data_IF_048101129367
#
_entry.id   IF_048101129367
#
_cell.length_a   1.000
_cell.length_b   1.000
_cell.length_c   1.000
_cell.angle_alpha   90.00
_cell.angle_beta   90.00
_cell.angle_gamma   90.00
#
_symmetry.space_group_name_H-M   'P 1'
#
loop_
_entity.id
_entity.type
_entity.pdbx_description
1 polymer ?
#
# COMPACT_ATOMS: atom_id res chain seq x y z
N UNK A 1 30.28 10.04 -15.91
CA UNK A 1 29.09 9.45 -16.78
C UNK A 1 28.40 10.20 -17.51
N UNK A 2 28.87 10.08 -19.15
CA UNK A 2 28.15 10.68 -19.77
C UNK A 2 27.31 9.69 -20.42
N UNK A 3 25.54 10.09 -20.13
CA UNK A 3 24.61 9.09 -21.02
C UNK A 3 24.66 9.35 -22.34
N UNK A 4 24.71 8.33 -23.02
CA UNK A 4 25.09 7.93 -24.68
C UNK A 4 23.71 9.27 -25.10
N UNK A 5 23.99 9.63 -26.49
CA UNK A 5 23.32 10.47 -27.18
C UNK A 5 21.75 9.77 -27.38
N UNK A 6 21.00 10.55 -27.04
CA UNK A 6 19.20 10.26 -27.34
C UNK A 6 18.53 9.31 -25.83
N UNK A 7 19.86 8.93 -24.94
CA UNK A 7 19.29 8.26 -24.12
C UNK A 7 17.79 8.90 -23.14
N UNK A 8 17.09 7.87 -22.61
CA UNK A 8 15.87 8.28 -22.34
C UNK A 8 16.22 8.86 -20.59
N UNK A 9 14.97 9.40 -20.15
CA UNK A 9 14.79 10.05 -18.64
C UNK A 9 15.23 8.88 -17.55
N UNK A 10 14.63 7.47 -18.09
CA UNK A 10 14.89 6.69 -17.25
C UNK A 10 16.05 6.16 -17.47
N UNK A 11 16.74 5.84 -18.55
CA UNK A 11 18.28 5.49 -18.45
C UNK A 11 19.45 6.06 -18.24
N UNK A 12 19.14 7.52 -17.98
CA UNK A 12 20.06 8.38 -17.37
C UNK A 12 19.70 8.34 -15.69
N UNK A 13 18.88 8.05 -15.31
CA UNK A 13 18.18 7.99 -13.36
C UNK A 13 19.19 6.74 -13.41
N UNK A 14 18.74 5.87 -14.26
CA UNK A 14 19.05 3.83 -14.21
C UNK A 14 20.86 4.43 -14.16
N UNK A 15 21.20 4.73 -14.98
CA UNK A 15 22.66 4.90 -14.64
C UNK A 15 23.51 5.36 -13.97
N UNK A 16 22.46 6.76 -12.76
CA UNK A 16 22.93 7.25 -11.74
C UNK A 16 23.45 6.30 -10.45
N UNK A 17 22.91 5.07 -10.33
CA UNK A 17 22.65 4.29 -9.32
C UNK A 17 21.93 4.83 -8.26
N UNK A 18 23.50 5.72 -7.76
CA UNK A 18 23.30 6.09 -6.17
C UNK A 18 22.62 7.67 -6.42
N UNK A 19 21.10 7.94 -6.52
CA UNK A 19 21.26 9.31 -7.46
C UNK A 19 21.78 10.20 -6.17
N UNK A 20 21.52 10.13 -5.24
CA UNK A 20 21.66 10.89 -3.75
C UNK A 20 23.13 11.53 -3.98
N UNK A 21 24.45 10.37 -4.05
CA UNK A 21 25.22 10.94 -4.08
C UNK A 21 26.33 12.04 -5.55
N UNK A 22 25.23 12.19 -6.11
CA UNK A 22 25.25 13.01 -7.51
C UNK A 22 24.96 14.12 -7.32
N UNK A 23 24.07 14.44 -6.32
CA UNK A 23 23.72 16.09 -6.26
C UNK A 23 24.48 16.88 -6.26
N UNK A 24 24.46 17.98 -6.26
CA UNK A 24 25.28 19.21 -5.87
C UNK A 24 25.17 19.33 -3.94
N UNK A 25 26.16 20.13 -4.00
CA UNK A 25 26.18 20.47 -2.64
C UNK A 25 25.20 21.11 -1.94
N UNK A 26 24.74 22.53 -2.70
CA UNK A 26 22.99 22.61 -2.27
C UNK A 26 22.00 21.79 -2.00
N UNK A 27 21.90 20.63 -2.95
CA UNK A 27 20.69 20.14 -3.51
C UNK A 27 20.86 18.85 -2.13
N UNK A 28 22.19 18.67 -1.90
CA UNK A 28 22.19 17.84 -0.86
C UNK A 28 22.45 18.03 0.78
N UNK A 29 22.48 19.67 0.58
CA UNK A 29 21.97 20.09 2.04
C UNK A 29 20.62 20.47 2.48
N UNK A 30 19.83 20.81 0.80
CA UNK A 30 18.40 20.71 1.33
C UNK A 30 17.51 19.75 1.49
N UNK A 31 17.82 18.55 0.77
CA UNK A 31 17.05 17.68 1.23
C UNK A 31 17.11 16.81 2.29
N UNK A 32 18.69 17.37 3.06
CA UNK A 32 18.89 16.79 4.39
C UNK A 32 18.68 17.86 5.38
N UNK A 33 18.38 18.80 5.15
CA UNK A 33 17.29 20.03 5.26
C UNK A 33 15.63 19.44 5.59
N UNK A 34 15.21 19.71 4.34
CA UNK A 34 13.71 18.81 4.64
C UNK A 34 13.34 17.37 5.11
N UNK A 35 14.31 16.33 5.52
CA UNK A 35 14.25 15.42 5.54
C UNK A 35 14.21 15.41 7.42
N UNK A 36 15.73 16.55 7.90
CA UNK A 36 15.43 17.01 9.36
C UNK A 36 13.75 17.40 9.87
N UNK A 37 13.87 18.21 8.69
CA UNK A 37 12.80 18.88 9.32
C UNK A 37 11.31 18.27 9.20
N UNK A 38 11.48 17.14 8.40
CA UNK A 38 10.02 16.36 8.53
C UNK A 38 10.28 14.96 9.57
N UNK A 39 11.07 14.84 9.67
CA UNK A 39 11.91 14.07 11.40
C UNK A 39 11.29 14.61 12.53
N UNK A 40 11.78 15.73 12.83
CA UNK A 40 11.46 16.80 13.44
C UNK A 40 9.97 17.02 14.24
N UNK A 41 9.62 17.29 12.70
CA UNK A 41 7.57 17.60 12.85
C UNK A 41 7.09 16.29 13.16
N UNK A 42 7.33 15.40 12.78
CA UNK A 42 6.76 14.16 12.76
C UNK A 42 7.08 13.16 13.91
N UNK A 43 8.32 13.66 14.59
CA UNK A 43 8.43 13.02 15.99
C UNK A 43 7.33 14.43 16.89
N UNK A 44 6.63 15.26 16.74
CA UNK A 44 5.92 15.73 17.78
C UNK A 44 4.85 16.58 17.45
N UNK A 45 4.41 16.24 15.92
CA UNK A 45 2.88 15.82 15.37
C UNK A 45 2.02 14.93 15.79
N UNK A 46 2.60 14.07 15.63
CA UNK A 46 1.99 12.56 15.66
C UNK A 46 1.73 12.34 16.51
N UNK A 47 0.20 12.00 16.59
CA UNK A 47 -0.02 11.12 18.18
C UNK A 47 0.31 10.17 18.86
N UNK A 48 0.42 9.54 19.98
CA UNK A 48 0.69 8.25 20.31
C UNK A 48 0.15 7.42 19.56
N UNK A 49 0.44 5.94 19.29
CA UNK A 49 -0.67 4.95 18.74
C UNK A 49 -1.59 5.05 19.85
N UNK A 50 -3.01 4.32 19.13
CA UNK A 50 -4.20 4.62 20.26
C UNK A 50 -4.00 3.50 21.67
N UNK A 51 -3.18 2.76 21.64
CA UNK A 51 -2.92 1.51 22.46
C UNK A 51 -2.32 1.96 23.78
N UNK A 52 -1.83 3.23 23.17
CA UNK A 52 -0.87 4.34 24.55
C UNK A 52 -1.21 5.09 25.34
N UNK A 53 -2.49 4.98 25.32
CA UNK A 53 -3.57 5.82 25.86
C UNK A 53 -4.58 4.72 26.58
N UNK A 54 -4.83 5.67 27.96
CA UNK A 54 -5.31 4.90 28.85
C UNK A 54 -7.03 5.37 28.32
N UNK A 55 -7.56 3.98 27.56
CA UNK A 55 -9.06 4.02 26.78
C UNK A 55 -9.86 4.99 26.81
N UNK A 56 -9.67 6.48 26.12
CA UNK A 56 -9.82 7.54 26.03
C UNK A 56 -10.75 7.16 24.95
N UNK A 57 -12.20 7.02 25.49
CA UNK A 57 -13.24 6.67 25.13
C UNK A 57 -13.42 7.43 23.12
N UNK A 58 -13.85 6.90 22.38
CA UNK A 58 -13.69 6.38 21.11
C UNK A 58 -14.81 7.89 20.63
N UNK A 59 -14.23 8.89 20.16
CA UNK A 59 -15.61 9.53 20.69
C UNK A 59 -16.20 9.16 19.72
N UNK A 60 -17.98 9.05 20.30
CA UNK A 60 -18.78 8.23 19.51
C UNK A 60 -18.97 9.04 18.18
N UNK A 61 -19.05 8.57 17.12
CA UNK A 61 -19.69 8.94 16.02
C UNK A 61 -21.01 9.37 16.31
N UNK A 62 -21.62 10.34 16.56
CA UNK A 62 -23.03 11.01 16.73
C UNK A 62 -23.23 10.99 15.51
N UNK A 63 -24.13 9.48 15.26
CA UNK A 63 -25.35 9.70 14.07
C UNK A 63 -26.18 9.18 15.17
N UNK A 64 -26.77 9.90 16.16
CA UNK A 64 -28.47 9.44 16.85
C UNK A 64 -29.53 9.96 16.01
N UNK A 65 -29.96 8.93 15.41
CA UNK A 65 -31.42 8.60 15.37
C UNK A 65 -31.32 7.46 14.68
N UNK A 66 -31.80 6.41 15.47
CA UNK A 66 -32.99 5.59 15.15
C UNK A 66 -32.57 4.32 16.18
N UNK A 67 -33.55 4.15 17.17
CA UNK A 67 -33.78 3.06 18.38
C UNK A 67 -33.80 1.37 17.59
N UNK A 68 -32.89 0.76 17.19
CA UNK A 68 -32.98 -0.65 16.99
C UNK A 68 -33.03 -1.67 18.23
N UNK A 69 -33.58 -1.65 18.86
CA UNK A 69 -33.34 -3.00 20.04
C UNK A 69 -33.02 -3.96 19.34
N UNK A 70 -31.82 -4.60 19.20
CA UNK A 70 -31.24 -5.78 19.04
C UNK A 70 -30.02 -6.01 19.69
N UNK A 71 -29.34 -7.60 19.81
CA UNK A 71 -28.20 -7.47 20.07
C UNK A 71 -27.08 -6.97 19.17
N UNK A 72 -25.81 -6.18 20.18
CA UNK A 72 -24.98 -5.07 19.51
C UNK A 72 -24.16 -5.96 18.73
N UNK A 73 -24.45 -5.79 17.31
CA UNK A 73 -23.72 -6.36 16.25
C UNK A 73 -22.23 -5.70 16.68
N UNK A 74 -21.25 -6.84 16.15
CA UNK A 74 -19.41 -6.91 16.17
C UNK A 74 -19.49 -5.62 14.81
N UNK A 75 -18.72 -4.42 15.43
CA UNK A 75 -18.72 -3.13 14.48
C UNK A 75 -17.14 -3.28 14.14
N UNK A 76 -17.18 -2.34 12.87
CA UNK A 76 -16.03 -2.38 12.15
C UNK A 76 -15.80 -3.53 10.79
N UNK A 77 -15.06 -3.28 9.86
CA UNK A 77 -15.10 -3.57 8.34
C UNK A 77 -14.74 -5.18 8.65
N UNK A 78 -13.37 -5.30 9.28
CA UNK A 78 -13.39 -7.03 9.46
C UNK A 78 -14.67 -7.68 10.18
N UNK A 79 -15.46 -7.34 11.15
CA UNK A 79 -16.84 -7.77 10.94
C UNK A 79 -17.55 -7.97 9.95
N UNK A 80 -17.63 -6.58 9.65
CA UNK A 80 -18.90 -6.96 7.76
C UNK A 80 -18.55 -8.08 7.28
N UNK A 81 -16.96 -7.93 6.83
CA UNK A 81 -16.61 -9.03 5.60
C UNK A 81 -16.50 -10.37 6.03
N UNK A 82 -16.39 -10.41 7.58
CA UNK A 82 -16.94 -11.84 7.81
C UNK A 82 -18.63 -12.37 7.93
N UNK A 83 -19.18 -11.73 8.40
CA UNK A 83 -20.41 -12.16 8.17
C UNK A 83 -20.45 -12.00 6.31
N UNK A 84 -20.29 -11.32 5.84
CA UNK A 84 -20.55 -11.65 4.15
C UNK A 84 -20.24 -12.97 4.10
N UNK A 85 -18.91 -13.02 4.19
CA UNK A 85 -18.55 -14.46 4.22
C UNK A 85 -19.19 -15.92 4.60
N UNK A 86 -19.44 -15.64 5.99
CA UNK A 86 -20.90 -16.34 6.72
C UNK A 86 -22.07 -16.97 5.43
N UNK A 87 -22.61 -15.57 4.91
CA UNK A 87 -23.57 -15.47 3.99
C UNK A 87 -23.42 -16.75 2.62
N UNK A 88 -22.39 -16.03 2.54
CA UNK A 88 -21.70 -16.48 1.14
C UNK A 88 -21.15 -18.62 1.07
N UNK A 89 -20.87 -18.57 2.37
CA UNK A 89 -20.87 -20.15 3.13
C UNK A 89 -21.69 -20.50 2.45
N UNK A 90 -22.90 -20.06 3.42
CA UNK A 90 -24.67 -20.21 3.13
C UNK A 90 -25.40 -20.67 1.93
N UNK A 91 -24.75 -20.16 0.85
CA UNK A 91 -25.16 -20.36 -0.60
C UNK A 91 -25.67 -18.87 -1.26
N UNK A 92 -25.26 -18.09 -0.31
CA UNK A 92 -26.05 -16.43 -0.80
C UNK A 92 -24.99 -15.92 -1.42
N UNK A 93 -25.66 -14.89 -2.77
CA UNK A 93 -24.56 -14.55 -4.15
C UNK A 93 -23.76 -13.34 -3.36
N UNK A 94 -22.90 -13.09 -3.77
CA UNK A 94 -22.14 -12.17 -3.18
C UNK A 94 -23.03 -10.46 -2.92
N UNK A 95 -23.60 -9.83 -3.94
CA UNK A 95 -24.00 -8.72 -3.88
C UNK A 95 -25.39 -8.78 -3.08
N UNK A 96 -26.18 -9.65 -2.68
CA UNK A 96 -27.26 -9.95 -2.04
C UNK A 96 -26.78 -9.92 -0.19
N UNK A 97 -25.77 -11.18 -0.43
CA UNK A 97 -24.81 -10.49 1.14
C UNK A 97 -23.95 -8.92 1.49
N UNK A 98 -23.64 -8.96 0.65
CA UNK A 98 -22.47 -7.51 0.89
C UNK A 98 -24.09 -6.24 1.31
N UNK A 99 -24.32 -6.16 0.42
CA UNK A 99 -25.73 -4.73 0.54
C UNK A 99 -26.09 -5.26 1.33
N UNK A 100 -26.97 -6.23 1.92
CA UNK A 100 -27.87 -6.65 2.82
C UNK A 100 -26.70 -6.41 4.25
N UNK A 101 -25.79 -7.41 4.58
CA UNK A 101 -24.85 -6.67 5.29
C UNK A 101 -24.85 -5.15 5.42
N UNK A 102 -24.42 -4.26 4.77
CA UNK A 102 -23.92 -3.00 4.67
C UNK A 102 -25.27 -2.45 5.32
N UNK A 103 -26.57 -2.49 4.54
CA UNK A 103 -27.41 -2.10 5.21
C UNK A 103 -28.06 -1.87 6.59
N UNK A 104 -27.38 -3.21 6.66
CA UNK A 104 -27.76 -3.81 8.52
C UNK A 104 -26.78 -3.42 9.26
N UNK A 105 -25.73 -2.85 9.20
CA UNK A 105 -24.76 -2.52 9.55
C UNK A 105 -24.54 -0.87 9.93
N UNK A 106 -25.49 -0.30 8.89
CA UNK A 106 -25.19 1.01 8.47
C UNK A 106 -24.26 1.99 7.70
N UNK A 107 -23.35 0.72 6.84
CA UNK A 107 -22.58 1.27 6.06
C UNK A 107 -22.85 1.95 4.69
N UNK A 108 -22.70 2.62 3.96
CA UNK A 108 -23.26 3.43 2.66
C UNK A 108 -22.77 2.20 1.47
N UNK A 109 -24.09 1.97 0.73
CA UNK A 109 -23.85 1.26 -0.20
C UNK A 109 -23.01 2.06 -1.71
N UNK A 110 -22.88 3.53 -1.84
CA UNK A 110 -23.02 4.51 -2.60
C UNK A 110 -22.00 5.40 -2.36
N UNK A 111 -21.22 5.82 -3.35
CA UNK A 111 -21.18 4.85 -4.79
C UNK A 111 -20.51 3.59 -4.43
N UNK A 112 -20.78 3.14 -5.84
CA UNK A 112 -20.35 1.45 -5.94
C UNK A 112 -18.93 0.93 -5.28
N UNK A 113 -17.81 1.73 -5.06
CA UNK A 113 -17.03 1.69 -4.35
C UNK A 113 -16.69 1.23 -3.06
N UNK A 114 -18.31 1.56 -1.96
CA UNK A 114 -18.43 1.37 -1.02
C UNK A 114 -18.37 0.04 -0.71
N UNK A 115 -18.75 -0.92 -1.58
CA UNK A 115 -18.76 -2.01 -1.89
C UNK A 115 -17.69 -2.71 -2.05
N UNK A 116 -17.00 -3.72 -1.27
CA UNK A 116 -15.50 -3.71 -1.77
C UNK A 116 -15.69 -5.17 -3.12
N UNK A 117 -14.57 -5.12 -3.84
CA UNK A 117 -14.37 -6.23 -5.08
C UNK A 117 -15.19 -7.41 -4.36
N UNK A 118 -15.72 -8.60 -5.40
CA UNK A 118 -15.90 -9.49 -4.76
C UNK A 118 -14.81 -10.74 -4.81
N UNK A 119 -13.63 -10.58 -5.23
CA UNK A 119 -12.63 -11.90 -5.44
C UNK A 119 -12.13 -12.52 -4.37
N UNK A 120 -11.99 -11.51 -3.69
CA UNK A 120 -11.34 -11.60 -2.18
C UNK A 120 -12.59 -12.45 -1.11
N UNK A 121 -13.84 -12.61 -1.04
CA UNK A 121 -14.75 -12.92 -0.66
C UNK A 121 -14.76 -14.26 -1.29
N UNK A 122 -14.80 -14.39 -2.61
CA UNK A 122 -14.72 -15.80 -3.66
C UNK A 122 -13.84 -16.44 -3.42
N UNK A 123 -12.66 -16.00 -2.98
CA UNK A 123 -11.52 -16.94 -2.92
C UNK A 123 -11.37 -17.33 -1.12
N UNK A 124 -12.25 -16.91 -0.38
CA UNK A 124 -12.56 -17.11 1.37
C UNK A 124 -13.56 -18.18 0.93
N UNK A 125 -14.79 -18.18 -0.19
CA UNK A 125 -15.44 -19.50 -0.39
C UNK A 125 -14.86 -20.39 -0.56
N UNK A 126 -13.71 -20.91 -1.16
CA UNK A 126 -13.15 -21.68 -1.99
C UNK A 126 -11.91 -22.20 -1.12
N UNK A 127 -11.35 -21.22 0.03
CA UNK A 127 -9.88 -22.60 0.55
C UNK A 127 -10.23 -21.81 2.01
N UNK A 128 -11.31 -20.99 2.50
CA UNK A 128 -11.56 -20.78 3.84
C UNK A 128 -10.85 -19.73 4.18
N UNK A 129 -11.40 -18.86 5.28
CA UNK A 129 -10.11 -17.67 6.22
C UNK A 129 -8.94 -18.72 6.35
N UNK A 130 -8.45 -19.37 6.58
CA UNK A 130 -7.31 -20.39 6.90
C UNK A 130 -6.28 -20.08 5.73
N UNK A 131 -6.27 -20.42 4.70
CA UNK A 131 -6.23 -21.02 3.49
C UNK A 131 -6.11 -19.33 2.63
N UNK A 132 -6.48 -18.18 3.00
CA UNK A 132 -6.50 -17.10 2.73
C UNK A 132 -5.42 -16.69 3.27
N UNK A 133 -5.13 -16.83 4.80
CA UNK A 133 -4.26 -16.79 5.98
C UNK A 133 -3.00 -17.31 5.37
N UNK A 134 -2.64 -18.73 4.50
CA UNK A 134 -1.62 -19.62 4.21
C UNK A 134 -0.97 -18.68 2.98
N UNK A 135 -2.39 -18.25 2.04
CA UNK A 135 -2.01 -17.59 1.00
C UNK A 135 -1.24 -16.59 0.94
N UNK A 136 -1.23 -15.66 2.38
CA UNK A 136 -0.66 -14.10 2.43
C UNK A 136 0.74 -14.52 3.16
N UNK A 137 0.66 -15.58 3.91
CA UNK A 137 2.28 -15.93 4.18
C UNK A 137 2.93 -16.33 2.93
N UNK A 138 2.22 -17.61 2.06
CA UNK A 138 3.41 -17.94 0.81
C UNK A 138 3.61 -16.15 0.11
N UNK A 139 2.56 -15.57 -0.02
CA UNK A 139 3.27 -14.30 -0.74
C UNK A 139 4.10 -13.50 -0.07
N UNK A 140 4.00 -12.97 1.42
CA UNK A 140 5.01 -12.61 1.86
C UNK A 140 6.32 -13.57 1.42
N UNK A 141 6.77 -15.10 1.87
CA UNK A 141 7.47 -15.41 1.34
C UNK A 141 8.16 -15.59 0.13
N UNK A 142 7.49 -15.45 -0.57
CA UNK A 142 7.87 -15.71 -2.21
C UNK A 142 8.37 -14.29 -2.52
N UNK A 143 7.94 -13.44 -1.71
CA UNK A 143 8.36 -11.60 -1.88
C UNK A 143 9.36 -11.80 -1.50
N UNK A 144 10.39 -12.47 -0.37
CA UNK A 144 11.99 -12.43 0.35
C UNK A 144 12.52 -13.63 -0.67
N UNK A 145 11.92 -13.81 -0.89
CA UNK A 145 12.67 -15.13 -2.13
C UNK A 145 12.87 -13.99 -3.26
N UNK A 146 12.16 -13.40 -4.37
CA UNK A 146 12.47 -12.45 -5.03
C UNK A 146 13.34 -11.30 -4.78
N UNK A 147 13.12 -11.12 -3.73
CA UNK A 147 14.84 -9.86 -3.24
C UNK A 147 15.57 -10.36 -3.60
N UNK A 148 15.81 -11.87 -3.27
CA UNK A 148 16.96 -11.91 -2.82
C UNK A 148 17.84 -13.09 -4.40
N UNK A 149 16.60 -13.75 -5.31
CA UNK A 149 16.76 -14.03 -6.55
C UNK A 149 16.98 -13.00 -7.29
N UNK A 150 17.34 -11.47 -7.10
CA UNK A 150 17.75 -10.61 -8.10
C UNK A 150 19.10 -11.16 -8.47
N UNK A 151 19.35 -10.75 -10.28
CA UNK A 151 20.44 -10.76 -11.05
C UNK A 151 21.64 -9.82 -10.61
N UNK A 152 20.78 -8.72 -10.32
CA UNK A 152 21.29 -7.51 -9.29
C UNK A 152 21.08 -7.49 -7.96
N UNK A 153 22.31 -7.53 -7.11
CA UNK A 153 21.17 -7.26 -5.51
C UNK A 153 21.01 -6.41 -5.00
N UNK A 154 19.99 -6.15 -4.16
CA UNK A 154 19.56 -4.96 -3.59
C UNK A 154 21.08 -4.44 -2.90
N UNK A 155 21.63 -5.01 -2.56
CA UNK A 155 23.13 -4.67 -1.69
C UNK A 155 23.81 -5.84 -0.81
N UNK A 156 24.58 -5.51 -0.18
CA UNK A 156 25.53 -6.55 0.54
C UNK A 156 25.17 -7.68 1.23
N UNK A 157 25.28 -8.65 1.60
CA UNK A 157 24.88 -9.43 2.60
C UNK A 157 23.97 -8.73 4.27
N UNK A 158 24.31 -8.23 4.16
CA UNK A 158 23.94 -7.53 5.71
C UNK A 158 23.08 -6.98 5.10
N UNK A 159 22.95 -5.60 4.08
CA UNK A 159 22.01 -4.46 3.88
C UNK A 159 20.82 -5.86 3.14
N UNK A 160 20.93 -7.10 2.28
CA UNK A 160 19.40 -8.37 1.94
C UNK A 160 18.90 -8.84 3.07
N UNK A 161 20.11 -9.24 4.81
CA UNK A 161 19.52 -9.56 5.52
C UNK A 161 18.40 -8.82 6.30
N UNK A 162 18.68 -7.59 6.61
CA UNK A 162 18.29 -6.06 6.87
C UNK A 162 17.12 -6.25 6.56
N UNK A 163 16.80 -6.13 4.89
CA UNK A 163 15.76 -6.16 3.99
C UNK A 163 14.54 -7.27 4.00
N UNK A 164 15.40 -8.44 3.90
CA UNK A 164 14.40 -9.38 4.15
C UNK A 164 13.60 -9.72 5.37
N UNK A 165 14.37 -8.88 6.88
CA UNK A 165 13.88 -8.85 8.19
C UNK A 165 13.24 -7.76 8.00
N UNK A 166 13.14 -7.00 7.53
CA UNK A 166 11.73 -5.83 7.28
C UNK A 166 10.78 -5.58 6.45
N UNK A 167 10.89 -6.77 5.22
CA UNK A 167 10.03 -7.24 4.84
C UNK A 167 9.00 -8.42 5.84
N UNK A 168 9.43 -9.37 5.90
CA UNK A 168 9.31 -10.11 7.20
C UNK A 168 8.41 -9.21 8.08
N UNK A 169 8.93 -8.34 9.03
CA UNK A 169 8.27 -7.81 9.87
C UNK A 169 7.20 -7.02 8.85
N UNK A 170 7.20 -6.01 8.13
CA UNK A 170 6.21 -5.32 7.46
C UNK A 170 4.99 -5.99 6.85
N UNK A 171 5.17 -7.78 7.07
CA UNK A 171 4.31 -8.68 6.23
C UNK A 171 3.33 -9.59 7.52
N UNK A 172 4.48 -9.09 8.65
CA UNK A 172 3.61 -9.81 9.82
C UNK A 172 2.58 -9.80 9.90
N UNK A 173 1.55 -8.96 9.61
CA UNK A 173 0.13 -9.16 10.08
C UNK A 173 -0.48 -10.22 9.21
N UNK A 174 0.08 -10.76 8.04
CA UNK A 174 -0.70 -12.09 8.13
C UNK A 174 -0.57 -12.79 9.16
N UNK A 175 0.28 -12.92 10.00
CA UNK A 175 -0.02 -13.96 11.16
C UNK A 175 -1.78 -13.40 11.90
N UNK A 176 -1.77 -12.58 11.67
CA UNK A 176 -3.31 -12.19 12.53
C UNK A 176 -4.36 -13.07 12.11
N UNK A 177 -5.25 -13.56 12.94
CA UNK A 177 -6.94 -13.92 12.61
C UNK A 177 -7.36 -13.57 11.39
N UNK A 178 -7.38 -12.18 11.32
CA UNK A 178 -8.68 -11.22 10.67
C UNK A 178 -7.75 -10.85 9.21
N UNK A 179 -6.35 -11.55 8.79
CA UNK A 179 -5.84 -10.91 7.74
C UNK A 179 -6.42 -11.33 6.76
N UNK A 180 -7.16 -12.41 6.81
CA UNK A 180 -7.82 -13.16 5.28
C UNK A 180 -8.98 -12.09 4.92
N UNK A 181 -9.54 -11.23 5.90
CA UNK A 181 -10.67 -10.28 5.82
C UNK A 181 -10.15 -8.70 4.97
N UNK A 182 -8.35 -8.64 5.39
CA UNK A 182 -8.49 -7.27 5.10
C UNK A 182 -7.70 -7.12 3.24
N UNK A 183 -8.65 -6.45 2.71
CA UNK A 183 -8.48 -6.43 0.93
C UNK A 183 -7.30 -5.58 0.99
N UNK A 184 -6.80 -4.42 1.85
CA UNK A 184 -5.65 -3.34 1.55
C UNK A 184 -4.40 -3.75 1.84
N UNK A 185 -4.42 -5.14 2.91
CA UNK A 185 -3.80 -5.77 3.34
C UNK A 185 -2.88 -6.56 2.03
N UNK A 186 -3.88 -7.46 1.57
CA UNK A 186 -3.58 -8.64 0.97
C UNK A 186 -3.19 -8.20 -0.76
N UNK A 187 -3.81 -6.70 -0.90
CA UNK A 187 -3.56 -6.26 -2.45
C UNK A 187 -2.22 -5.23 -2.15
N UNK A 188 -1.53 -5.49 -0.76
CA UNK A 188 -0.47 -4.63 -0.54
C UNK A 188 0.82 -5.93 -0.82
N UNK A 189 0.28 -6.77 0.12
CA UNK A 189 1.06 -8.10 -0.60
C UNK A 189 1.37 -8.39 -1.64
N UNK A 190 0.41 -8.45 -2.63
CA UNK A 190 0.55 -9.03 -4.06
C UNK A 190 1.11 -7.52 -4.84
N UNK A 191 1.31 -6.46 -4.88
CA UNK A 191 1.44 -5.42 -5.07
C UNK A 191 3.56 -5.39 -4.61
N UNK A 192 3.52 -5.93 -3.40
CA UNK A 192 4.62 -5.92 -3.06
C UNK A 192 5.64 -7.05 -3.87
N UNK A 193 4.94 -8.61 -4.48
CA UNK A 193 5.08 -9.48 -5.18
C UNK A 193 5.65 -8.85 -6.58
N UNK A 194 4.65 -8.24 -6.55
CA UNK A 194 4.83 -7.72 -7.85
C UNK A 194 5.80 -6.72 -8.27
N UNK A 195 6.37 -6.02 -7.23
CA UNK A 195 7.43 -4.71 -7.36
C UNK A 195 8.50 -5.73 -7.21
N UNK A 196 9.12 -6.63 -6.60
CA UNK A 196 10.12 -7.60 -6.42
C UNK A 196 10.06 -8.31 -6.90
N UNK A 197 9.34 -9.47 -7.47
CA UNK A 197 9.20 -10.35 -8.82
C UNK A 197 9.28 -9.93 -10.00
N UNK A 198 9.44 -8.38 -10.37
CA UNK A 198 9.42 -7.82 -11.54
C UNK A 198 10.83 -8.03 -12.15
N UNK A 199 11.26 -8.19 -13.46
CA UNK A 199 12.25 -8.41 -14.22
C UNK A 199 11.95 -7.99 -15.88
N UNK A 200 12.93 -6.99 -16.72
CA UNK A 200 12.56 -6.84 -17.54
C UNK A 200 12.91 -8.09 -18.47
N UNK A 201 13.63 -9.06 -18.38
CA UNK A 201 13.27 -10.25 -19.67
C UNK A 201 12.32 -10.83 -19.01
N UNK A 202 10.97 -10.94 -18.07
CA UNK A 202 10.31 -11.95 -17.81
C UNK A 202 9.38 -10.98 -16.65
N UNK A 203 8.22 -10.03 -17.11
CA UNK A 203 7.46 -9.42 -16.61
C UNK A 203 6.22 -9.53 -16.21
N UNK A 204 6.20 -10.80 -16.97
CA UNK A 204 4.68 -11.10 -16.90
C UNK A 204 4.46 -11.76 -15.47
N UNK A 205 4.94 -12.39 -14.73
CA UNK A 205 4.67 -13.03 -12.91
C UNK A 205 4.46 -11.70 -12.47
N UNK A 206 5.16 -10.40 -12.22
CA UNK A 206 4.42 -9.39 -11.39
C UNK A 206 3.35 -9.07 -12.22
N UNK A 207 3.28 -9.19 -13.35
CA UNK A 207 1.84 -8.27 -13.97
C UNK A 207 0.34 -9.66 -13.46
N UNK A 208 0.99 -10.69 -13.43
CA UNK A 208 -0.48 -11.53 -12.53
C UNK A 208 -0.17 -11.33 -10.97
N UNK A 209 0.87 -11.17 -10.30
CA UNK A 209 0.76 -10.30 -9.15
C UNK A 209 -0.41 -9.12 -8.72
N UNK A 210 0.40 -8.11 -9.97
CA UNK A 210 -0.45 -6.72 -9.95
C UNK A 210 -1.82 -6.85 -10.45
N UNK A 211 -1.67 -7.79 -11.08
CA UNK A 211 -3.69 -8.30 -11.69
C UNK A 211 -4.48 -8.96 -10.17
N UNK A 212 -3.79 -9.89 -10.10
CA UNK A 212 -4.82 -10.24 -8.40
C UNK A 212 -5.00 -9.08 -7.88
N UNK A 213 -3.67 -8.20 -7.48
CA UNK A 213 -3.95 -7.16 -6.73
C UNK A 213 -5.18 -6.25 -7.00
N UNK A 214 -5.07 -5.63 -8.17
CA UNK A 214 -6.67 -5.64 -8.85
C UNK A 214 -7.82 -5.42 -8.43
N UNK A 215 -8.01 -6.91 -8.83
CA UNK A 215 -8.91 -8.15 -8.36
C UNK A 215 -9.71 -8.21 -6.99
N UNK A 216 -8.76 -8.04 -5.90
CA UNK A 216 -8.91 -7.89 -4.73
C UNK A 216 -9.25 -6.13 -4.68
N UNK A 217 -8.40 -5.28 -5.18
CA UNK A 217 -8.61 -3.95 -4.33
C UNK A 217 -8.52 -2.85 -5.84
N UNK A 218 -9.39 -1.94 -5.88
CA UNK A 218 -9.30 -1.08 -6.93
C UNK A 218 -8.43 -0.33 -6.74
N UNK A 219 -7.87 0.61 -5.42
CA UNK A 219 -6.81 1.44 -4.96
C UNK A 219 -5.37 0.55 -5.54
N UNK A 220 -5.56 -0.66 -6.29
CA UNK A 220 -4.54 -0.95 -6.71
C UNK A 220 -3.59 -0.14 -8.26
N UNK A 221 -4.88 0.25 -8.59
CA UNK A 221 -4.90 0.94 -9.75
C UNK A 221 -3.64 1.90 -9.99
N UNK A 222 -3.04 2.82 -9.41
CA UNK A 222 -2.21 4.04 -9.27
C UNK A 222 -0.80 3.03 -9.93
N UNK A 223 -0.50 2.04 -9.06
CA UNK A 223 0.60 1.17 -9.21
C UNK A 223 0.81 0.74 -10.82
N UNK A 224 -0.57 -0.09 -11.39
CA UNK A 224 -0.39 -0.64 -12.51
C UNK A 224 -0.21 1.11 -13.68
N UNK A 225 -0.98 1.59 -13.18
CA UNK A 225 -0.61 3.14 -14.12
C UNK A 225 0.82 3.68 -14.00
N UNK A 226 1.06 3.68 -12.74
CA UNK A 226 2.60 4.21 -12.51
C UNK A 226 3.74 2.88 -13.66
N UNK A 227 3.30 1.43 -13.36
CA UNK A 227 3.98 0.75 -14.33
C UNK A 227 3.89 0.94 -15.61
N UNK A 228 2.45 1.05 -16.53
CA UNK A 228 2.38 1.64 -17.22
C UNK A 228 3.49 2.79 -17.87
N UNK A 229 3.17 3.63 -17.36
CA UNK A 229 4.30 5.00 -17.50
C UNK A 229 5.45 4.83 -17.49
N UNK A 230 6.42 3.56 -17.02
CA UNK A 230 7.39 3.36 -16.74
C UNK A 230 7.80 2.52 -18.37
N UNK A 231 6.95 1.59 -18.48
CA UNK A 231 7.26 0.45 -19.78
C UNK A 231 6.39 1.72 -21.29
N UNK A 232 5.99 2.64 -21.27
CA UNK A 232 5.93 3.84 -22.07
C UNK A 232 7.46 4.01 -22.65
N UNK A 233 7.44 4.96 -21.35
CA UNK A 233 8.56 5.84 -20.96
C UNK A 233 10.12 5.11 -21.22
N UNK A 234 10.27 3.57 -21.15
CA UNK A 234 11.27 2.59 -21.49
C UNK A 234 10.36 2.15 -23.40
N UNK A 235 9.84 2.65 -23.85
CA UNK A 235 9.61 2.21 -24.92
C UNK A 235 9.46 0.32 -25.38
N UNK A 236 9.30 -0.06 -24.00
CA UNK A 236 8.59 -1.77 -24.10
C UNK A 236 7.30 -1.98 -24.02
N UNK A 237 7.11 -1.89 -25.99
CA UNK A 237 5.70 -2.27 -26.15
C UNK A 237 4.75 -3.33 -25.86
N UNK A 238 5.42 -4.66 -25.85
CA UNK A 238 5.37 -5.37 -25.36
C UNK A 238 4.74 -5.97 -24.45
N UNK A 239 5.52 -5.13 -23.15
CA UNK A 239 4.74 -4.62 -21.61
C UNK A 239 3.91 -4.19 -21.53
N UNK A 240 3.81 -2.81 -22.13
CA UNK A 240 2.86 -1.76 -22.56
C UNK A 240 1.42 -2.30 -23.01
N UNK A 241 1.38 -3.24 -23.94
CA UNK A 241 0.14 -4.07 -24.21
C UNK A 241 -0.06 -4.46 -23.19
N UNK A 242 0.42 -5.57 -22.53
CA UNK A 242 0.13 -6.84 -21.31
C UNK A 242 -0.96 -5.74 -20.14
N UNK A 243 0.22 -4.39 -19.88
CA UNK A 243 0.03 -3.83 -18.29
C UNK A 243 -1.31 -3.14 -19.17
N UNK A 244 -1.39 -2.72 -20.40
CA UNK A 244 -2.69 -2.13 -20.81
C UNK A 244 -3.78 -2.91 -20.88
N UNK A 245 -3.69 -4.07 -21.40
CA UNK A 245 -4.40 -5.09 -21.61
C UNK A 245 -5.43 -5.31 -20.22
N UNK A 246 -4.22 -5.94 -19.29
CA UNK A 246 -4.81 -5.57 -17.64
C UNK A 246 -5.61 -4.77 -17.02
N UNK A 247 -5.32 -3.66 -17.55
CA UNK A 247 -6.06 -2.77 -17.13
C UNK A 247 -7.49 -2.20 -17.74
N UNK A 248 -7.71 -2.47 -19.31
CA UNK A 248 -8.65 -3.34 -19.48
C UNK A 248 -9.58 -3.79 -18.76
N UNK A 249 -9.39 -5.09 -19.19
CA UNK A 249 -9.79 -6.39 -18.35
C UNK A 249 -10.33 -5.63 -17.22
N UNK A 250 -9.47 -5.33 -16.25
CA UNK A 250 -9.88 -4.43 -14.86
C UNK A 250 -10.95 -3.60 -15.29
N UNK A 251 -10.69 -2.55 -15.94
CA UNK A 251 -11.65 -1.96 -16.03
C UNK A 251 -13.18 -2.19 -16.48
N UNK A 252 -13.14 -3.35 -17.38
CA UNK A 252 -14.57 -4.61 -17.35
C UNK A 252 -15.17 -4.44 -16.36
N UNK A 253 -14.40 -5.59 -14.94
CA UNK A 253 -14.68 -6.29 -14.12
C UNK A 253 -15.18 -4.85 -13.21
N UNK A 254 -14.40 -3.42 -13.42
CA UNK A 254 -15.10 -2.60 -12.40
C UNK A 254 -16.65 -2.49 -12.67
N UNK A 255 -16.82 -2.06 -13.83
CA UNK A 255 -18.23 -1.70 -14.53
C UNK A 255 -18.96 -2.63 -14.50
N UNK A 256 -18.76 -4.04 -14.70
CA UNK A 256 -19.75 -5.19 -14.16
C UNK A 256 -20.00 -5.05 -12.69
N UNK A 257 -19.35 -4.46 -11.80
CA UNK A 257 -19.31 -4.78 -10.54
C UNK A 257 -20.47 -3.38 -10.09
N UNK A 258 -20.52 -2.28 -10.59
CA UNK A 258 -20.54 -1.02 -10.46
C UNK A 258 -22.49 -1.39 -10.79
N UNK A 259 -22.25 -1.91 -11.90
CA UNK A 259 -23.79 -2.20 -12.53
C UNK A 259 -24.52 -3.48 -11.50
N UNK A 260 -23.70 -4.28 -11.23
CA UNK A 260 -24.33 -5.29 -10.30
C UNK A 260 -24.69 -4.36 -8.72
N UNK A 261 -23.76 -3.87 -8.63
CA UNK A 261 -24.14 -2.73 -6.67
C UNK A 261 -25.25 -1.98 -7.45
N UNK A 262 -25.33 -1.28 -8.34
CA UNK A 262 -26.67 -0.60 -8.65
C UNK A 262 -28.04 -1.57 -9.09
N UNK A 263 -27.87 -2.53 -9.28
CA UNK A 263 -29.18 -3.56 -9.82
C UNK A 263 -29.70 -3.78 -8.35
N UNK A 264 -28.47 -3.64 -7.53
CA UNK A 264 -29.14 -4.06 -6.10
C UNK A 264 -29.69 -3.20 -4.97
N UNK A 265 -29.29 -1.84 -5.76
CA UNK A 265 -29.73 -0.64 -4.74
C UNK A 265 -31.34 -0.77 -4.45
N UNK A 266 -31.17 -0.13 -2.71
CA UNK A 266 -32.69 0.51 -2.79
C UNK A 266 -33.06 1.41 -2.23
N UNK A 267 -34.59 1.84 -2.41
CA UNK A 267 -34.61 3.36 -1.87
C UNK A 267 -34.34 3.42 -0.06
N UNK A 268 -33.41 4.67 -0.04
CA UNK A 268 -32.97 4.80 1.49
C UNK A 268 -31.80 4.56 1.40
N UNK A 269 -30.81 3.80 0.77
CA UNK A 269 -29.38 3.14 0.33
C UNK A 269 -28.85 4.43 0.77
N UNK A 270 -27.42 4.05 1.70
CA UNK A 270 -26.55 5.22 2.66
C UNK A 270 -25.75 5.49 1.42
N UNK A 271 -25.33 7.40 1.27
CA UNK A 271 -24.24 7.71 0.43
C UNK A 271 -23.40 7.45 1.44
N UNK A 272 -21.84 7.85 0.71
CA UNK A 272 -20.27 7.88 1.68
C UNK A 272 -20.36 9.60 1.38
N UNK A 273 -19.99 9.92 2.29
CA UNK A 273 -19.35 11.41 2.37
C UNK A 273 -18.03 11.29 1.30
N UNK A 274 -17.77 10.40 0.69
CA UNK A 274 -16.91 11.02 -0.82
C UNK A 274 -15.05 10.61 0.05
N UNK A 275 -14.26 10.80 -0.80
CA UNK A 275 -12.71 11.09 -0.90
C UNK A 275 -12.09 12.78 -0.95
N UNK A 276 -12.84 13.46 -0.14
CA UNK A 276 -12.65 14.74 0.48
C UNK A 276 -12.09 15.36 1.68
N UNK A 277 -11.22 14.25 2.45
CA UNK A 277 -10.47 14.20 3.61
C UNK A 277 -9.60 15.02 3.95
N UNK A 278 -8.27 15.33 3.18
CA UNK A 278 -7.83 16.57 3.12
C UNK A 278 -7.06 16.48 4.78
N UNK A 279 -6.62 15.33 5.13
CA UNK A 279 -5.83 15.00 6.58
C UNK A 279 -4.69 15.62 6.18
N UNK A 280 -3.78 15.64 5.87
CA UNK A 280 -2.24 16.04 5.40
C UNK A 280 -1.53 14.61 5.44
N UNK A 281 -0.32 14.92 5.35
CA UNK A 281 0.76 13.84 5.49
C UNK A 281 0.57 13.48 7.17
N UNK A 282 0.38 13.99 7.95
CA UNK A 282 0.25 13.07 9.20
C UNK A 282 -0.78 11.56 9.42
N UNK A 283 -1.66 11.93 8.37
CA UNK A 283 -2.55 10.61 8.34
C UNK A 283 -1.56 9.11 7.56
N UNK A 284 -0.97 8.99 6.77
CA UNK A 284 -0.27 8.25 6.60
C UNK A 284 0.94 7.91 7.39
N UNK A 285 1.71 8.78 7.66
CA UNK A 285 2.60 8.82 8.45
C UNK A 285 2.11 8.23 10.13
N UNK A 286 0.94 8.85 10.47
CA UNK A 286 0.07 7.78 11.79
C UNK A 286 0.14 6.14 11.53
N UNK A 287 -0.54 6.07 10.52
CA UNK A 287 -1.02 4.93 9.52
C UNK A 287 -0.10 3.76 9.67
N UNK A 288 1.15 4.02 9.36
CA UNK A 288 2.36 3.34 9.16
C UNK A 288 2.59 3.08 10.42
N UNK A 289 2.60 4.13 11.19
CA UNK A 289 2.66 4.07 13.03
C UNK A 289 2.16 2.60 13.64
N UNK A 290 1.18 2.52 13.08
CA UNK A 290 -0.46 1.52 13.68
C UNK A 290 -0.15 0.40 12.81
N UNK A 291 -0.01 0.73 11.80
CA UNK A 291 -0.29 -0.77 10.67
C UNK A 291 1.39 -1.46 10.97
N UNK A 292 2.35 -1.26 11.59
CA UNK A 292 3.27 -2.01 11.38
C UNK A 292 3.77 -2.09 12.41
N UNK A 293 5.29 -2.70 12.95
CA UNK A 293 5.77 -3.11 14.21
C UNK A 293 5.77 -1.60 14.92
N UNK A 294 6.46 -0.83 14.16
CA UNK A 294 6.75 0.71 14.73
C UNK A 294 5.59 0.92 16.21
N UNK A 295 4.61 0.15 15.71
CA UNK A 295 3.49 0.33 16.60
C UNK A 295 3.68 -0.06 18.51
N UNK A 296 4.77 -0.67 18.63
CA UNK A 296 5.47 -1.36 19.83
C UNK A 296 6.50 -0.06 20.43
N UNK A 297 7.06 1.02 19.31
CA UNK A 297 7.61 2.29 19.53
C UNK A 297 6.94 3.69 20.16
N UNK A 298 7.62 4.30 20.99
CA UNK A 298 7.20 5.48 21.54
C UNK A 298 6.71 6.41 20.27
N UNK A 299 6.31 6.72 19.90
CA UNK A 299 5.24 7.79 19.29
C UNK A 299 6.40 8.66 18.25
N UNK A 300 7.18 9.53 18.83
CA UNK A 300 8.95 9.99 19.08
C UNK A 300 9.49 9.52 18.42
N UNK A 301 9.62 8.36 18.23
CA UNK A 301 10.42 7.49 17.31
C UNK A 301 9.51 6.85 16.20
N UNK A 302 9.00 6.35 16.39
CA UNK A 302 7.68 5.72 15.20
C UNK A 302 7.51 6.41 14.26
N UNK A 303 7.10 7.64 14.47
CA UNK A 303 7.14 8.83 13.55
C UNK A 303 8.01 8.68 12.47
N UNK A 304 9.25 9.31 13.42
CA UNK A 304 10.61 9.15 12.65
C UNK A 304 10.88 8.23 11.28
N UNK A 305 10.83 7.11 11.98
CA UNK A 305 11.53 6.04 11.49
C UNK A 305 10.18 5.55 10.16
N UNK A 306 9.20 6.00 10.27
CA UNK A 306 7.75 5.80 9.58
C UNK A 306 8.53 7.01 8.61
N UNK A 307 8.97 7.77 8.33
CA UNK A 307 9.35 8.60 7.24
C UNK A 307 10.50 7.76 6.49
N UNK A 308 11.60 7.18 7.46
CA UNK A 308 12.71 7.08 6.83
C UNK A 308 12.84 6.39 5.30
N UNK A 309 11.72 5.55 5.60
CA UNK A 309 11.79 4.60 4.02
C UNK A 309 12.00 5.06 3.05
N UNK A 310 11.02 6.19 2.80
CA UNK A 310 11.28 7.02 1.58
C UNK A 310 12.45 7.14 1.14
N UNK A 311 13.28 8.16 2.14
CA UNK A 311 14.97 8.01 1.65
C UNK A 311 15.40 6.94 1.21
N UNK A 312 15.75 6.43 1.91
CA UNK A 312 16.05 4.59 1.70
C UNK A 312 15.78 4.17 0.18
N UNK A 313 14.61 4.25 -0.54
CA UNK A 313 14.26 4.11 -1.83
C UNK A 313 14.21 4.99 -2.55
N UNK A 314 14.55 6.56 -2.23
CA UNK A 314 15.16 7.22 -3.33
C UNK A 314 16.80 7.30 -3.48
N UNK A 315 17.18 6.79 -2.15
CA UNK A 315 18.81 6.38 -2.09
C UNK A 315 19.17 5.46 -2.83
N UNK A 316 18.25 4.04 -2.68
CA UNK A 316 18.57 2.86 -3.47
C UNK A 316 18.65 2.93 -4.97
N UNK A 317 18.11 3.92 -5.38
CA UNK A 317 17.98 4.61 -7.03
C UNK A 317 17.68 3.49 -8.16
N UNK A 318 18.20 3.67 -9.12
CA UNK A 318 17.99 3.03 -10.44
C UNK A 318 16.21 2.60 -10.34
N UNK A 319 15.61 1.77 -11.43
CA UNK A 319 14.71 1.87 -11.52
C UNK A 319 13.80 1.41 -10.81
N UNK A 320 14.18 0.45 -9.76
CA UNK A 320 13.45 -0.01 -8.79
C UNK A 320 12.81 1.41 -7.50
N UNK A 321 13.97 1.55 -7.46
CA UNK A 321 14.01 2.72 -6.40
C UNK A 321 13.02 4.28 -7.04
N UNK A 322 13.32 4.34 -8.09
CA UNK A 322 12.85 5.15 -8.58
C UNK A 322 10.90 4.74 -8.71
N UNK A 323 10.73 3.91 -8.91
CA UNK A 323 9.32 2.99 -9.15
C UNK A 323 8.77 3.07 -7.73
N UNK A 324 9.45 2.37 -6.87
CA UNK A 324 9.36 2.27 -5.82
C UNK A 324 9.20 4.08 -4.50
N UNK A 325 9.35 4.55 -5.29
CA UNK A 325 9.85 5.83 -4.54
C UNK A 325 8.45 6.96 -4.63
N UNK A 326 8.01 6.55 -5.96
CA UNK A 326 6.66 7.45 -6.61
C UNK A 326 5.72 6.77 -6.34
N UNK A 327 5.93 5.37 -6.42
CA UNK A 327 4.61 4.85 -5.56
C UNK A 327 4.59 4.99 -4.05
N UNK A 328 5.29 4.65 -3.40
CA UNK A 328 4.91 5.10 -1.58
C UNK A 328 4.98 6.61 -1.70
N UNK A 329 5.95 7.39 -2.31
CA UNK A 329 5.49 8.89 -2.34
C UNK A 329 4.37 9.28 -2.51
N UNK A 330 3.59 8.56 -3.43
CA UNK A 330 2.25 8.96 -4.62
C UNK A 330 1.20 8.48 -3.49
N UNK A 331 1.01 6.89 -3.13
CA UNK A 331 0.32 7.02 -1.92
C UNK A 331 -0.07 7.64 -0.67
N UNK A 332 1.17 7.70 -0.21
CA UNK A 332 0.94 8.93 1.44
C UNK A 332 0.39 9.96 0.66
N UNK A 333 0.65 10.84 -0.86
CA UNK A 333 0.48 11.65 -1.33
C UNK A 333 -1.50 11.75 -0.97
N UNK A 334 -1.49 10.59 -1.94
CA UNK A 334 -3.23 10.26 -2.36
C UNK A 334 -3.83 9.93 -0.77
N UNK A 335 -3.26 9.97 0.11
CA UNK A 335 -4.24 9.58 1.61
C UNK A 335 -4.24 10.90 2.15
N UNK A 336 -2.92 11.94 2.18
CA UNK A 336 -2.90 12.91 2.44
C UNK A 336 -3.85 13.96 1.92
N UNK A 337 -4.12 13.72 0.54
CA UNK A 337 -5.43 14.89 -0.40
C UNK A 337 -6.73 13.98 0.06
N UNK A 338 -6.57 12.86 -0.26
CA UNK A 338 -8.46 12.26 -0.27
C UNK A 338 -8.67 11.37 0.78
N UNK A 339 -7.83 11.08 1.81
CA UNK A 339 -8.15 10.21 2.90
C UNK A 339 -8.89 10.67 4.01
N UNK A 340 -9.61 9.85 4.45
CA UNK A 340 -10.74 10.69 5.60
C UNK A 340 -9.68 9.72 7.07
N UNK A 341 -9.47 9.90 7.74
CA UNK A 341 -8.89 9.40 9.00
C UNK A 341 -9.27 7.94 9.19
N UNK A 342 -10.63 7.61 9.21
CA UNK A 342 -10.90 6.29 8.59
C UNK A 342 -10.86 5.10 7.72
N UNK A 343 -10.06 5.85 6.95
CA UNK A 343 -9.23 5.19 5.62
C UNK A 343 -7.50 5.17 6.21
N UNK A 344 -7.26 4.95 6.74
CA UNK A 344 -5.28 4.64 7.59
C UNK A 344 -5.12 3.83 7.06
N UNK A 345 -5.97 2.87 6.92
CA UNK A 345 -5.60 1.26 6.31
C UNK A 345 -5.19 1.31 4.52
N UNK A 346 -5.23 2.30 3.67
CA UNK A 346 -5.00 2.73 2.83
C UNK A 346 -3.33 2.64 2.69
N UNK A 347 -2.63 2.77 3.86
CA UNK A 347 -1.21 2.63 3.95
C UNK A 347 -0.80 0.96 3.73
N UNK A 348 -1.60 0.39 3.84
CA UNK A 348 -1.32 -1.04 3.78
C UNK A 348 -1.47 -1.33 2.42
N UNK A 349 -1.83 -0.78 1.25
CA UNK A 349 -1.42 -0.86 -0.26
C UNK A 349 -0.11 -0.86 -0.44
N UNK A 350 1.42 -0.23 0.64
CA UNK A 350 2.71 0.06 0.64
C UNK A 350 3.43 -1.08 1.33
N UNK A 351 2.52 -1.81 2.43
CA UNK A 351 3.19 -3.09 3.00
C UNK A 351 3.43 -3.83 1.97
N UNK A 352 3.98 -5.21 2.33
CA UNK A 352 5.08 -4.84 3.01
C UNK A 352 6.60 -4.10 2.88
N UNK A 353 6.83 -3.80 1.31
CA UNK A 353 7.62 -3.53 0.58
C UNK A 353 7.94 -1.76 1.19
N UNK A 354 7.18 -1.33 1.55
CA UNK A 354 8.11 0.27 2.20
C UNK A 354 8.88 0.19 3.17
N UNK A 355 8.78 -0.78 3.72
CA UNK A 355 9.80 -1.34 5.46
C UNK A 355 10.79 -1.36 5.04
N UNK A 356 10.96 -2.13 3.74
CA UNK A 356 12.08 -2.39 2.91
C UNK A 356 13.27 -0.84 2.93
N UNK A 357 12.80 0.03 2.59
CA UNK A 357 13.29 1.44 2.71
C UNK A 357 14.29 1.88 3.79
N UNK A 358 14.27 1.42 4.90
CA UNK A 358 14.63 1.19 6.01
C UNK A 358 16.18 0.49 5.95
N UNK A 359 16.43 -0.84 5.60
CA UNK A 359 17.40 -0.87 5.37
C UNK A 359 18.46 -0.43 4.03
N UNK A 360 18.03 0.46 3.10
CA UNK A 360 18.75 1.07 2.57
C UNK A 360 18.64 2.42 2.81
N UNK A 361 17.78 3.47 4.13
CA UNK A 361 18.26 4.49 4.90
C UNK A 361 19.61 4.92 5.12
N UNK A 362 20.37 4.12 6.11
CA UNK A 362 21.52 4.39 6.18
C UNK A 362 22.53 4.78 5.51
N UNK A 363 22.53 3.80 3.90
CA UNK A 363 23.39 3.97 3.27
C UNK A 363 23.09 5.25 1.91
N UNK A 364 21.94 5.89 1.84
CA UNK A 364 20.90 6.94 1.37
C UNK A 364 22.18 8.06 2.23
N UNK A 365 21.29 8.34 3.76
CA UNK A 365 21.96 8.96 4.45
C UNK A 365 23.30 9.27 4.76
N UNK A 366 24.43 8.42 4.37
CA UNK A 366 25.81 8.62 4.12
C UNK A 366 26.22 9.10 2.81
N UNK A 367 25.56 8.43 1.20
CA UNK A 367 25.55 9.70 0.45
C UNK A 367 24.73 11.11 0.07
N UNK A 368 24.12 11.71 1.00
CA UNK A 368 23.82 13.15 1.27
C UNK A 368 25.03 13.48 1.68
N UNK A 369 25.28 13.14 3.09
CA UNK A 369 26.29 13.72 3.97
C UNK A 369 27.44 13.89 3.32
N UNK A 370 28.29 12.75 2.50
CA UNK A 370 29.41 13.03 1.86
C UNK A 370 29.30 14.17 0.83
N UNK A 371 27.96 14.08 0.00
CA UNK A 371 27.79 15.32 -1.61
C UNK A 371 27.54 16.71 -0.27
N UNK A 372 27.06 16.82 1.01
CA UNK A 372 27.47 18.41 1.51
C UNK A 372 28.98 18.29 1.63
N UNK A 373 29.53 17.55 2.07
CA UNK A 373 30.87 17.50 2.98
C UNK A 373 31.87 17.64 1.36
N UNK A 374 31.31 17.96 -0.13
CA UNK A 374 32.50 17.66 -1.04
C UNK A 374 32.82 19.12 -0.99
N UNK A 375 34.50 19.55 -0.27
CA UNK A 375 34.70 21.41 -0.84
C UNK A 375 35.28 20.65 -2.26
N UNK A 376 34.31 22.10 -2.88
CA UNK A 376 34.82 22.70 -4.14
C UNK A 376 36.13 22.88 -4.62
#
# INVERSE_FOLDING_TARGET
MIARPGASLLERWDALGRPLRHLPQWGAALVLALLAAALAWSATSIPPPAHSAPAAKSAPVQNASNASTGPARNKGDMALYARIAARMAGGEGYYAAALGEHRASGYPTRPFVTVRLPTLALVQQTVGLKGVQALAMLITSTAIIALNWRAAPVGDVPVRILASAMLAAGGGAALSPVAGYDHDFIAGLLLTLALLAYRPGCWWPALLAAGAALAVRELAAPFVVLWLGFALAAKRWREVAGVAGILVVFAGGVAAHAGAVDAARLPGDLVSQGWAGLAGYRLPIAALGELTGLRFLPAWLAAPLAVLPLIGWLGRGGRLGLFATLWFGGIATMMALFARPANYYWAELAQPAYMLGLAFAPQALRDLWRAVARQT
#
